data_IF_029996533288
#
_entry.id   IF_029996533288
#
_cell.length_a   1.000
_cell.length_b   1.000
_cell.length_c   1.000
_cell.angle_alpha   90.00
_cell.angle_beta   90.00
_cell.angle_gamma   90.00
#
_symmetry.space_group_name_H-M   'P 1'
#
loop_
_entity.id
_entity.type
_entity.pdbx_description
1 polymer ?
#
# COMPACT_ATOMS: atom_id res chain seq x y z
N UNK A 1 -17.29 6.92 -12.43
CA UNK A 1 -16.30 5.69 -13.42
C UNK A 1 -15.44 6.30 -12.71
N UNK A 2 -14.52 5.44 -12.11
CA UNK A 2 -12.75 5.41 -11.70
C UNK A 2 -11.58 5.32 -12.13
N UNK A 3 -10.73 5.94 -13.05
CA UNK A 3 -9.67 5.09 -13.63
C UNK A 3 -8.30 4.31 -12.53
N UNK A 4 -8.29 3.26 -12.51
CA UNK A 4 -7.10 3.37 -11.60
C UNK A 4 -6.12 2.98 -12.24
N UNK A 5 -4.93 3.93 -11.64
CA UNK A 5 -3.19 3.47 -12.44
C UNK A 5 -2.40 2.59 -11.11
N UNK A 6 -1.82 1.63 -11.61
CA UNK A 6 -1.23 0.13 -10.82
C UNK A 6 -0.53 -0.55 -11.43
N UNK A 7 0.17 -1.24 -10.22
CA UNK A 7 0.30 -2.46 -10.84
C UNK A 7 0.14 -4.01 -9.48
N UNK A 8 1.59 -4.31 -9.23
CA UNK A 8 1.13 -5.21 -8.06
C UNK A 8 1.86 -5.05 -6.95
N UNK A 9 2.07 -3.71 -6.98
CA UNK A 9 2.38 -3.08 -5.23
C UNK A 9 2.17 -3.24 -3.94
N UNK A 10 2.17 -2.87 -2.92
CA UNK A 10 1.40 -3.02 -1.44
C UNK A 10 0.30 -1.77 -1.75
N UNK A 11 0.92 -0.55 -2.31
CA UNK A 11 0.41 0.45 -2.07
C UNK A 11 -0.96 0.38 -3.17
N UNK A 12 -0.90 -0.14 -4.17
CA UNK A 12 -1.62 -0.44 -4.96
C UNK A 12 -2.84 -1.66 -4.84
N UNK A 13 -2.58 -2.20 -3.92
CA UNK A 13 -3.02 -3.43 -2.89
C UNK A 13 -4.50 -2.18 -2.58
N UNK A 14 -3.75 -1.73 -1.40
CA UNK A 14 -4.71 -0.97 -0.64
C UNK A 14 -6.30 -0.32 -1.39
N UNK A 15 -5.74 -0.15 -2.48
CA UNK A 15 -7.14 0.74 -3.96
C UNK A 15 -7.54 0.07 -4.45
N UNK A 16 -7.49 -1.66 -4.59
CA UNK A 16 -8.03 -2.73 -4.93
C UNK A 16 -8.70 -3.11 -3.68
N UNK A 17 -8.74 -3.32 -2.93
CA UNK A 17 -8.89 -3.67 -1.73
C UNK A 17 -10.56 -2.78 -1.27
N UNK A 18 -10.03 -1.42 -1.17
CA UNK A 18 -10.62 -0.24 -0.88
C UNK A 18 -12.16 -0.13 -2.07
N UNK A 19 -11.46 -0.32 -3.49
CA UNK A 19 -12.62 -0.30 -4.01
C UNK A 19 -13.65 -1.59 -4.82
N UNK A 20 -13.10 -2.95 -3.97
CA UNK A 20 -14.17 -3.83 -3.64
C UNK A 20 -14.84 -3.84 -2.41
N UNK A 21 -14.17 -3.45 -1.78
CA UNK A 21 -15.17 -2.86 -0.25
C UNK A 21 -16.40 -1.94 -0.49
N UNK A 22 -16.09 -0.93 -1.13
CA UNK A 22 -16.55 0.47 -1.35
C UNK A 22 -17.96 -0.73 -2.32
N UNK A 23 -17.53 -0.92 -3.23
CA UNK A 23 -18.37 -1.42 -4.86
C UNK A 23 -18.72 -0.21 -6.07
N UNK A 24 -17.21 0.78 -5.63
CA UNK A 24 -17.54 1.78 -6.51
C UNK A 24 -16.93 1.07 -8.44
N UNK A 25 -17.47 1.37 -8.96
CA UNK A 25 -16.88 0.82 -10.51
C UNK A 25 -15.75 1.70 -10.38
N UNK A 26 -14.83 1.06 -11.45
CA UNK A 26 -13.50 1.12 -11.58
C UNK A 26 -13.32 0.67 -13.03
N UNK A 27 -11.94 1.35 -13.37
CA UNK A 27 -11.61 0.88 -14.68
C UNK A 27 -9.64 0.40 -14.61
N UNK A 28 -9.21 0.13 -14.13
CA UNK A 28 -7.93 -0.52 -14.15
C UNK A 28 -7.32 -0.17 -15.33
N UNK A 29 -6.52 0.71 -15.22
CA UNK A 29 -5.18 1.12 -15.90
C UNK A 29 -3.81 0.49 -15.81
N UNK A 30 -3.22 -0.52 -16.13
CA UNK A 30 -1.37 -0.94 -15.89
C UNK A 30 -0.64 0.19 -15.80
N UNK A 31 0.45 -0.20 -15.13
CA UNK A 31 1.29 1.15 -15.47
C UNK A 31 2.97 0.37 -14.66
N UNK A 32 3.54 -0.40 -16.00
CA UNK A 32 4.25 -0.92 -15.37
C UNK A 32 5.68 -0.32 -15.17
N UNK A 33 5.91 -0.24 -13.88
CA UNK A 33 6.90 0.36 -13.06
C UNK A 33 8.40 -0.06 -14.04
N UNK A 34 8.11 -1.05 -13.86
CA UNK A 34 9.57 -1.79 -14.06
C UNK A 34 10.46 -1.74 -15.97
N UNK A 35 8.93 -1.30 -16.34
CA UNK A 35 9.01 -0.78 -17.50
C UNK A 35 9.62 0.71 -18.19
N UNK A 36 9.40 1.11 -17.01
CA UNK A 36 9.56 2.85 -16.78
C UNK A 36 8.48 3.68 -17.11
N UNK A 37 7.26 3.18 -17.11
CA UNK A 37 6.17 4.09 -18.22
C UNK A 37 5.47 4.65 -16.83
N UNK A 38 5.75 5.24 -15.83
CA UNK A 38 6.02 5.98 -14.78
C UNK A 38 6.27 7.26 -14.94
N UNK A 39 7.43 7.39 -15.49
CA UNK A 39 8.40 8.64 -16.41
C UNK A 39 7.76 8.79 -17.14
N UNK A 40 6.84 8.78 -17.84
CA UNK A 40 6.19 9.15 -19.27
C UNK A 40 5.36 10.41 -19.04
N UNK A 41 5.46 11.51 -20.26
CA UNK A 41 4.46 12.63 -19.89
C UNK A 41 3.02 12.71 -19.18
N UNK A 42 2.38 11.31 -20.07
CA UNK A 42 1.00 11.70 -19.76
C UNK A 42 0.88 10.96 -18.02
N UNK A 43 2.01 9.91 -17.23
CA UNK A 43 1.79 9.57 -16.54
C UNK A 43 2.48 10.80 -15.08
N UNK A 44 3.31 11.48 -15.58
CA UNK A 44 3.82 12.23 -14.94
C UNK A 44 2.91 13.71 -14.44
N UNK A 45 1.58 14.24 -15.74
CA UNK A 45 0.68 15.16 -15.33
C UNK A 45 -0.57 14.46 -14.50
N UNK A 46 -0.52 13.27 -14.56
CA UNK A 46 -1.54 12.78 -13.24
C UNK A 46 -0.76 12.95 -11.93
N UNK A 47 0.72 12.73 -12.09
CA UNK A 47 1.14 12.52 -10.16
C UNK A 47 2.74 13.21 -10.69
N UNK A 48 2.95 13.75 -10.14
CA UNK A 48 4.71 14.90 -10.56
C UNK A 48 5.52 13.90 -9.48
N UNK A 49 5.21 13.48 -8.60
CA UNK A 49 5.57 12.39 -7.53
C UNK A 49 6.13 11.08 -8.64
N UNK A 50 5.66 10.78 -9.76
CA UNK A 50 5.77 9.58 -10.80
C UNK A 50 5.72 8.05 -9.62
N UNK A 51 4.47 8.14 -9.17
CA UNK A 51 4.33 6.63 -8.30
C UNK A 51 3.20 6.42 -8.76
N UNK A 52 2.71 5.08 -8.70
CA UNK A 52 1.31 4.18 -8.48
C UNK A 52 1.56 3.86 -7.02
N UNK A 53 -0.31 3.91 -6.20
CA UNK A 53 -1.10 4.22 -6.93
C UNK A 53 -1.53 5.55 -7.52
N UNK A 54 -2.46 5.86 -8.73
CA UNK A 54 -3.60 7.14 -9.45
C UNK A 54 -4.79 6.91 -8.85
N UNK A 55 -5.14 8.04 -8.71
CA UNK A 55 -7.00 7.31 -9.49
C UNK A 55 -7.19 8.52 -10.12
N UNK A 56 -8.01 8.72 -11.74
CA UNK A 56 -8.68 9.84 -12.03
C UNK A 56 -10.34 9.16 -11.69
N UNK A 57 -11.21 10.01 -10.77
CA UNK A 57 -12.36 10.23 -10.86
C UNK A 57 -12.92 10.65 -11.72
N UNK A 58 -13.71 10.43 -12.76
CA UNK A 58 -14.29 11.51 -13.91
C UNK A 58 -16.02 11.85 -13.17
N UNK A 59 -15.78 11.48 -12.42
CA UNK A 59 -17.49 12.02 -11.16
C UNK A 59 -17.07 12.52 -10.33
N UNK A 60 -15.70 13.55 -10.00
CA UNK A 60 -15.32 14.10 -8.39
C UNK A 60 -15.81 15.17 -8.00
N UNK A 61 -15.50 16.15 -7.13
CA UNK A 61 -16.18 17.21 -6.63
C UNK A 61 -16.17 18.20 -7.80
N UNK A 62 -17.96 18.84 -7.64
CA UNK A 62 -18.56 19.47 -8.62
C UNK A 62 -18.61 18.94 -10.03
N UNK A 63 -18.50 17.70 -9.80
CA UNK A 63 -18.87 16.51 -11.39
C UNK A 63 -17.83 16.79 -12.38
N UNK A 64 -16.80 17.06 -12.08
CA UNK A 64 -15.80 17.21 -12.90
C UNK A 64 -14.14 16.22 -12.33
N UNK A 65 -13.48 15.65 -13.69
CA UNK A 65 -12.75 14.65 -13.23
C UNK A 65 -11.75 15.34 -12.38
N UNK A 66 -11.42 14.27 -11.26
CA UNK A 66 -10.56 14.64 -10.43
C UNK A 66 -9.35 13.70 -10.59
N UNK A 67 -7.99 14.48 -10.12
CA UNK A 67 -7.28 13.49 -9.85
C UNK A 67 -6.66 13.18 -8.63
N UNK A 68 -6.54 12.01 -8.09
CA UNK A 68 -5.79 11.73 -6.19
C UNK A 68 -4.69 10.80 -6.98
N UNK A 69 -3.67 11.24 -5.86
CA UNK A 69 -2.30 10.31 -5.80
C UNK A 69 -1.74 10.27 -4.06
N UNK A 70 -1.11 9.44 -3.87
CA UNK A 70 -0.70 9.23 -2.33
C UNK A 70 -1.82 8.23 -2.18
N UNK A 71 -1.10 6.91 -1.51
CA UNK A 71 -2.07 6.23 -1.03
C UNK A 71 -2.94 6.04 -0.23
N UNK A 72 -2.48 6.75 0.86
CA UNK A 72 -3.38 7.48 2.21
C UNK A 72 -4.55 8.47 1.62
N UNK A 73 -4.40 9.30 0.70
CA UNK A 73 -5.14 10.45 0.20
C UNK A 73 -6.61 9.38 -0.72
N UNK A 74 -5.90 8.67 -1.33
CA UNK A 74 -6.76 8.15 -2.04
C UNK A 74 -7.65 7.31 -1.28
N UNK A 75 -7.31 6.49 -0.14
CA UNK A 75 -8.09 5.75 0.75
C UNK A 75 -9.14 6.93 1.55
N UNK A 76 -8.66 7.80 1.82
CA UNK A 76 -9.35 8.95 2.43
C UNK A 76 -10.61 9.38 1.47
N UNK A 77 -10.17 9.49 0.26
CA UNK A 77 -11.27 10.36 -1.36
C UNK A 77 -12.20 9.33 -1.20
N UNK A 78 -12.24 7.81 -1.28
CA UNK A 78 -12.99 7.02 -1.43
C UNK A 78 -13.59 6.62 -0.44
N UNK A 79 -13.27 6.56 1.16
CA UNK A 79 -14.20 6.87 2.07
C UNK A 79 -14.52 7.76 1.96
N UNK A 80 -14.73 8.91 1.66
CA UNK A 80 -15.62 9.84 2.10
C UNK A 80 -16.55 10.01 1.10
N UNK A 81 -15.97 9.78 -0.35
CA UNK A 81 -17.45 9.41 -1.62
C UNK A 81 -18.21 8.66 -1.02
N UNK A 82 -17.79 6.83 -0.97
CA UNK A 82 -18.39 5.95 0.21
C UNK A 82 -19.26 6.13 0.71
N UNK A 83 -18.99 7.00 1.27
CA UNK A 83 -19.82 6.94 3.30
C UNK A 83 -18.88 6.04 3.83
N UNK A 84 -18.26 5.35 3.49
CA UNK A 84 -17.65 3.74 4.25
C UNK A 84 -16.24 3.94 4.94
N UNK A 85 -15.61 3.15 5.82
CA UNK A 85 -14.38 2.80 6.02
C UNK A 85 -14.20 3.84 7.40
N UNK A 86 -15.05 5.30 7.25
CA UNK A 86 -13.76 6.05 7.87
C UNK A 86 -15.49 7.11 8.73
N UNK A 87 -14.93 7.00 9.87
CA UNK A 87 -16.41 7.55 10.72
C UNK A 87 -16.60 8.92 11.19
N UNK A 88 -17.79 9.61 10.49
CA UNK A 88 -18.32 10.79 10.74
C UNK A 88 -18.16 11.27 11.98
N UNK A 89 -18.01 10.36 13.35
CA UNK A 89 -17.56 10.96 14.14
C UNK A 89 -16.16 11.37 14.42
N UNK A 90 -15.95 12.46 15.08
CA UNK A 90 -14.46 12.90 14.77
C UNK A 90 -13.59 12.17 15.78
N UNK A 91 -14.05 11.87 16.99
CA UNK A 91 -12.73 10.74 17.47
C UNK A 91 -12.53 9.54 17.02
N UNK A 92 -13.07 8.70 16.60
CA UNK A 92 -12.78 7.60 16.16
C UNK A 92 -12.64 8.14 14.40
N UNK A 93 -12.82 9.03 13.70
CA UNK A 93 -12.36 9.44 12.45
C UNK A 93 -10.85 10.01 12.83
N UNK A 94 -10.64 10.50 13.54
CA UNK A 94 -8.96 10.90 14.08
C UNK A 94 -8.34 9.66 14.44
N UNK A 95 -8.81 8.68 15.62
CA UNK A 95 -8.22 7.05 15.59
C UNK A 95 -8.12 6.24 14.53
N UNK A 96 -8.88 6.32 13.46
CA UNK A 96 -8.39 5.70 12.37
C UNK A 96 -7.14 6.50 11.40
N UNK A 97 -7.39 8.00 11.29
CA UNK A 97 -6.62 8.60 10.52
C UNK A 97 -4.96 8.44 11.18
N UNK A 98 -4.48 8.19 12.31
CA UNK A 98 -3.80 8.25 13.21
C UNK A 98 -2.79 7.04 12.60
N UNK A 99 -3.42 5.72 12.60
CA UNK A 99 -3.27 4.45 12.38
C UNK A 99 -3.02 4.81 10.66
N UNK A 100 -3.32 5.30 10.28
CA UNK A 100 -3.23 5.26 8.51
C UNK A 100 -2.03 6.23 8.84
N UNK A 101 -1.46 7.48 9.17
CA UNK A 101 -0.18 8.02 9.09
C UNK A 101 0.73 6.96 9.54
N UNK A 102 0.56 6.48 10.73
CA UNK A 102 1.42 5.36 11.32
C UNK A 102 1.97 4.62 10.00
N UNK A 103 0.97 3.63 9.11
CA UNK A 103 1.14 3.38 7.99
C UNK A 103 2.02 4.10 6.78
N UNK A 104 1.44 5.19 6.93
CA UNK A 104 1.90 5.71 5.23
C UNK A 104 3.54 6.42 5.84
N UNK A 105 3.33 6.67 6.93
CA UNK A 105 4.61 7.19 7.36
C UNK A 105 5.75 6.37 7.77
N UNK A 106 5.01 5.21 8.53
CA UNK A 106 6.39 4.02 9.42
C UNK A 106 6.46 3.11 8.52
N UNK A 107 4.93 1.86 8.52
CA UNK A 107 5.47 0.60 8.34
C UNK A 107 5.48 0.91 6.51
N UNK A 108 4.78 1.43 6.21
CA UNK A 108 5.36 1.19 3.91
C UNK A 108 6.58 1.61 3.92
N UNK A 109 7.13 2.48 4.18
CA UNK A 109 8.70 3.04 4.14
C UNK A 109 9.56 1.67 4.52
N UNK A 110 9.64 1.40 5.71
CA UNK A 110 10.53 0.63 6.66
C UNK A 110 10.35 -0.62 6.05
N UNK A 111 8.89 -1.34 5.60
CA UNK A 111 8.23 -2.79 5.04
C UNK A 111 9.56 -2.44 3.52
N UNK A 112 9.06 -1.76 3.02
CA UNK A 112 9.72 -0.90 1.47
C UNK A 112 11.25 -1.40 1.93
N UNK A 113 12.09 -0.71 2.69
CA UNK A 113 13.38 -0.87 2.73
C UNK A 113 14.28 -1.70 3.32
N UNK A 114 13.27 -2.45 4.37
CA UNK A 114 13.46 -3.57 4.79
C UNK A 114 13.57 -4.58 3.52
N UNK A 115 12.40 -4.65 3.12
CA UNK A 115 12.68 -5.51 1.35
C UNK A 115 13.58 -5.27 0.51
N UNK A 116 13.96 -3.89 0.42
CA UNK A 116 15.10 -3.60 -0.81
C UNK A 116 16.87 -4.14 -0.15
N UNK A 117 16.88 -4.11 1.10
CA UNK A 117 18.19 -4.49 1.34
C UNK A 117 17.94 -5.82 1.48
N UNK A 118 17.21 -6.31 1.78
CA UNK A 118 17.07 -7.70 1.66
C UNK A 118 17.46 -8.83 0.43
N UNK A 119 16.47 -7.62 -0.40
CA UNK A 119 16.25 -8.66 -2.03
C UNK A 119 16.92 -7.77 -2.91
N UNK A 120 17.16 -6.34 -2.92
CA UNK A 120 17.46 -5.98 -4.42
C UNK A 120 18.87 -4.90 -3.98
N UNK A 121 19.34 -4.45 -2.78
CA UNK A 121 20.46 -4.13 -2.53
C UNK A 121 21.74 -4.67 -2.71
N UNK A 122 22.77 -4.66 -3.16
CA UNK A 122 24.17 -5.04 -3.45
C UNK A 122 24.54 -5.02 -1.82
N UNK A 123 25.22 -6.31 -1.52
CA UNK A 123 26.17 -7.41 -0.86
C UNK A 123 27.57 -6.83 -0.19
N UNK A 124 27.94 -6.14 0.63
CA UNK A 124 27.24 -6.48 1.99
C UNK A 124 26.45 -5.17 2.32
N UNK A 125 25.53 -5.12 3.22
CA UNK A 125 24.52 -3.89 3.52
C UNK A 125 24.12 -4.61 4.80
N UNK A 126 25.14 -5.10 5.43
CA UNK A 126 24.49 -5.54 6.97
C UNK A 126 23.89 -4.57 7.82
N UNK A 127 24.46 -3.51 8.40
CA UNK A 127 24.07 -2.21 8.75
C UNK A 127 22.62 -1.84 8.39
N UNK A 128 22.49 -1.79 7.39
CA UNK A 128 21.22 -1.20 6.92
C UNK A 128 20.02 -2.23 6.97
N UNK A 129 20.65 -3.74 6.59
CA UNK A 129 19.34 -4.75 6.79
C UNK A 129 18.99 -5.28 8.75
N UNK A 130 20.00 -4.97 9.22
CA UNK A 130 19.80 -5.16 10.60
C UNK A 130 18.83 -3.82 11.07
N UNK A 131 19.44 -2.70 10.91
CA UNK A 131 18.45 -1.58 11.32
C UNK A 131 17.08 -1.53 10.94
N UNK A 132 16.80 -1.62 9.88
CA UNK A 132 15.79 -2.02 8.75
C UNK A 132 14.87 -3.12 9.49
N UNK A 133 15.43 -4.06 9.83
CA UNK A 133 14.99 -5.33 10.73
C UNK A 133 14.30 -5.13 11.86
N UNK A 134 14.82 -4.47 12.61
CA UNK A 134 14.84 -4.33 14.11
C UNK A 134 13.81 -2.97 14.10
N UNK A 135 13.03 -2.07 13.30
CA UNK A 135 12.45 -1.64 12.89
C UNK A 135 11.17 -1.95 12.79
N UNK A 136 11.18 -2.94 11.77
CA UNK A 136 10.24 -3.88 11.20
C UNK A 136 9.51 -4.57 12.32
N UNK A 137 10.64 -5.41 12.89
CA UNK A 137 9.92 -6.13 14.40
C UNK A 137 9.12 -5.24 15.32
N UNK A 138 9.93 -4.68 15.48
CA UNK A 138 9.00 -3.01 16.27
C UNK A 138 7.61 -2.78 16.06
N UNK A 139 7.46 -2.13 14.65
CA UNK A 139 6.34 -2.59 13.71
C UNK A 139 5.29 -3.47 14.12
N UNK A 140 5.71 -4.80 13.79
CA UNK A 140 4.71 -5.64 14.40
C UNK A 140 4.27 -6.14 15.66
N UNK A 141 5.14 -5.44 16.72
CA UNK A 141 4.96 -5.31 18.27
C UNK A 141 3.74 -4.44 18.20
N UNK A 142 4.04 -3.19 17.79
CA UNK A 142 3.25 -2.02 17.76
C UNK A 142 1.70 -2.69 17.23
N UNK A 143 1.89 -3.21 16.23
CA UNK A 143 0.61 -3.88 15.71
C UNK A 143 -0.18 -4.69 16.56
N UNK A 144 0.45 -5.37 17.27
CA UNK A 144 0.67 -6.19 18.14
C UNK A 144 -0.63 -6.02 19.52
N UNK A 145 0.13 -4.64 19.83
CA UNK A 145 -0.43 -4.48 21.07
C UNK A 145 -1.97 -3.71 20.72
N UNK A 146 -1.72 -3.04 19.81
CA UNK A 146 -3.15 -2.00 19.64
C UNK A 146 -3.68 -2.79 19.14
N UNK A 147 -3.47 -3.75 18.40
CA UNK A 147 -4.98 -5.08 18.28
C UNK A 147 -5.39 -6.17 19.57
N UNK A 148 -4.65 -6.07 20.30
CA UNK A 148 -5.36 -6.16 22.20
C UNK A 148 -5.71 -5.65 22.69
N UNK A 149 -5.87 -4.15 22.42
CA UNK A 149 -6.61 -3.14 22.83
C UNK A 149 -7.91 -2.57 22.09
N UNK A 150 -8.30 -3.03 20.85
CA UNK A 150 -9.25 -2.91 19.43
C UNK A 150 -9.19 -4.18 18.74
N UNK A 151 -10.15 -4.11 18.15
CA UNK A 151 -10.33 -5.08 17.55
C UNK A 151 -9.88 -5.04 15.62
N UNK A 152 -9.72 -3.55 15.27
CA UNK A 152 -9.43 -3.13 14.41
C UNK A 152 -7.85 -2.12 14.93
N UNK A 153 -7.50 -1.47 13.62
CA UNK A 153 -6.67 0.00 13.94
C UNK A 153 -6.78 0.90 14.18
N UNK A 154 -8.17 1.53 13.90
CA UNK A 154 -8.84 2.43 14.32
C UNK A 154 -9.84 2.43 15.25
N UNK A 155 -9.58 1.21 15.50
CA UNK A 155 -11.18 1.18 16.93
C UNK A 155 -11.86 -0.64 16.77
N UNK A 156 -13.00 -0.14 16.91
CA UNK A 156 -14.17 -1.56 16.87
C UNK A 156 -14.37 -1.94 15.57
N UNK A 157 -14.02 -0.69 14.42
CA UNK A 157 -14.83 -0.90 12.77
C UNK A 157 -13.77 -0.91 12.64
N UNK A 158 -14.06 -1.94 11.30
CA UNK A 158 -13.05 -2.12 10.09
C UNK A 158 -12.75 -0.66 9.78
N UNK A 159 -11.69 -0.13 8.78
CA UNK A 159 -11.73 1.15 8.97
C UNK A 159 -10.36 1.39 7.38
N UNK A 160 -9.98 1.94 6.78
CA UNK A 160 -9.18 2.82 6.33
C UNK A 160 -7.46 2.57 6.65
N UNK A 161 -7.17 2.35 8.25
CA UNK A 161 -6.11 2.38 8.69
C UNK A 161 -5.86 0.53 8.44
N UNK A 162 -6.77 -0.18 8.44
CA UNK A 162 -6.59 -1.80 8.64
C UNK A 162 -6.56 -2.15 6.98
N UNK A 163 -7.48 -1.42 5.88
CA UNK A 163 -7.13 -1.34 4.36
C UNK A 163 -5.53 -1.39 3.61
N UNK A 164 -5.27 0.30 4.28
CA UNK A 164 -3.68 0.38 4.39
C UNK A 164 -2.66 -0.46 4.54
N UNK A 165 -2.97 -0.97 5.97
CA UNK A 165 -1.23 -1.71 6.70
C UNK A 165 -2.02 -3.24 6.24
N UNK A 166 -2.89 -3.94 6.14
CA UNK A 166 -2.85 -5.40 5.44
C UNK A 166 -1.69 -5.55 4.03
N UNK A 167 -1.54 -5.07 3.43
CA UNK A 167 -1.62 -5.53 2.05
C UNK A 167 0.54 -5.54 2.16
N UNK A 168 0.82 -4.39 3.48
CA UNK A 168 2.07 -4.77 3.39
C UNK A 168 2.71 -5.52 4.52
N UNK A 169 1.76 -5.85 5.08
CA UNK A 169 2.19 -7.28 6.40
C UNK A 169 1.92 -8.75 5.58
N UNK A 170 1.47 -9.06 4.40
CA UNK A 170 0.74 -10.18 3.57
C UNK A 170 2.12 -10.62 3.18
N UNK A 171 3.46 -9.92 2.97
CA UNK A 171 4.90 -10.36 3.01
C UNK A 171 5.37 -10.98 4.29
N UNK A 172 4.84 -10.94 5.49
CA UNK A 172 5.25 -10.97 7.11
C UNK A 172 6.33 -12.37 6.68
N UNK A 173 6.20 -13.60 6.13
CA UNK A 173 7.08 -14.60 5.50
C UNK A 173 8.41 -14.54 5.12
N UNK A 174 8.52 -13.78 4.18
CA UNK A 174 9.40 -13.01 3.42
C UNK A 174 10.29 -11.76 3.99
N UNK A 175 9.84 -11.00 4.88
CA UNK A 175 10.05 -10.15 5.75
C UNK A 175 11.28 -10.97 7.21
N UNK A 176 10.65 -12.57 7.57
CA UNK A 176 10.96 -13.09 8.42
C UNK A 176 10.36 -12.57 9.53
N UNK A 177 9.20 -12.37 9.69
CA UNK A 177 8.60 -11.80 11.09
C UNK A 177 7.41 -13.65 11.08
N UNK A 178 7.79 -14.02 12.40
CA UNK A 178 6.90 -15.01 12.54
C UNK A 178 5.46 -14.85 13.79
N UNK A 179 4.20 -14.64 12.69
CA UNK A 179 3.47 -13.65 13.06
C UNK A 179 2.49 -14.62 14.56
N UNK A 180 3.58 -16.02 14.79
CA UNK A 180 2.71 -16.85 15.62
C UNK A 180 3.14 -15.87 17.43
N UNK A 181 4.10 -15.28 17.21
CA UNK A 181 4.61 -14.57 18.42
C UNK A 181 4.22 -13.41 18.49
N UNK A 182 2.68 -12.76 17.98
CA UNK A 182 2.04 -11.22 17.59
C UNK A 182 0.81 -12.11 17.19
N UNK A 183 -0.27 -12.79 18.70
CA UNK A 183 -1.21 -13.65 18.62
C UNK A 183 -2.66 -12.59 18.37
N UNK A 184 -2.33 -11.61 18.68
CA UNK A 184 -3.65 -9.90 18.32
C UNK A 184 -3.50 -9.75 16.95
N UNK A 185 -2.64 -9.35 16.82
CA UNK A 185 -2.07 -9.37 15.37
C UNK A 185 -2.43 -10.52 14.44
N UNK A 186 -2.08 -11.71 14.44
CA UNK A 186 -2.46 -12.84 13.69
C UNK A 186 -3.90 -12.87 13.59
N UNK A 187 -4.88 -12.90 14.54
CA UNK A 187 -5.72 -12.89 14.85
C UNK A 187 -6.72 -12.20 13.61
N UNK A 188 -6.45 -10.41 14.09
CA UNK A 188 -6.59 -9.72 13.15
C UNK A 188 -6.39 -10.00 11.48
N UNK A 189 -5.20 -10.39 11.55
CA UNK A 189 -4.23 -10.73 9.91
C UNK A 189 -5.01 -11.88 9.25
N UNK A 190 -6.01 -13.15 10.13
CA UNK A 190 -6.35 -14.01 9.60
C UNK A 190 -8.07 -13.62 9.42
N UNK A 191 -8.51 -13.10 10.00
CA UNK A 191 -9.92 -12.24 9.93
C UNK A 191 -9.60 -11.60 8.22
N UNK A 192 -8.35 -10.21 8.49
CA UNK A 192 -8.63 -9.71 6.77
C UNK A 192 -8.47 -10.52 6.15
N UNK A 193 -7.33 -11.54 6.04
CA UNK A 193 -7.53 -12.63 4.86
C UNK A 193 -8.46 -13.49 4.18
N UNK A 194 -9.56 -13.71 4.83
CA UNK A 194 -10.94 -14.19 4.63
C UNK A 194 -11.83 -13.03 4.22
N UNK A 195 -11.49 -12.01 4.06
CA UNK A 195 -12.65 -10.87 3.51
C UNK A 195 -12.62 -11.13 1.55
N UNK A 196 -14.18 -11.00 1.48
CA UNK A 196 -13.96 -11.45 0.12
C UNK A 196 -13.35 -10.47 -0.64
N UNK A 197 -13.20 -9.02 -0.49
CA UNK A 197 -12.45 -7.78 -1.43
C UNK A 197 -11.24 -8.27 -1.27
N UNK A 198 -10.48 -8.79 -0.18
CA UNK A 198 -9.27 -8.98 -0.15
C UNK A 198 -8.87 -10.57 -1.57
N UNK A 199 -9.56 -11.70 -1.17
CA UNK A 199 -9.42 -12.60 -2.44
C UNK A 199 -9.79 -12.30 -3.53
N UNK A 200 -10.71 -11.09 -3.60
CA UNK A 200 -10.93 -10.40 -5.10
C UNK A 200 -9.42 -9.55 -5.61
N UNK A 201 -8.99 -8.84 -4.68
CA UNK A 201 -7.47 -8.21 -4.51
C UNK A 201 -6.80 -9.18 -5.43
N UNK A 202 -6.32 -10.41 -4.57
CA UNK A 202 -5.63 -11.28 -5.04
C UNK A 202 -5.84 -12.10 -6.46
N UNK A 203 -6.91 -12.54 -6.77
CA UNK A 203 -7.35 -13.05 -8.18
C UNK A 203 -6.89 -11.84 -9.09
N UNK A 204 -7.65 -10.27 -8.77
CA UNK A 204 -7.37 -9.49 -9.88
C UNK A 204 -5.75 -9.50 -10.17
N UNK A 205 -4.87 -9.51 -8.96
CA UNK A 205 -3.58 -9.32 -9.22
C UNK A 205 -2.60 -10.34 -10.02
N UNK A 206 -3.02 -11.31 -9.94
CA UNK A 206 -2.47 -12.99 -10.47
C UNK A 206 -2.75 -12.42 -12.36
N UNK A 207 -3.91 -11.37 -12.74
CA UNK A 207 -3.91 -11.71 -14.13
C UNK A 207 -3.33 -10.31 -14.56
N UNK A 208 -2.76 -9.66 -13.49
CA UNK A 208 -1.71 -8.16 -13.98
C UNK A 208 -0.15 -8.89 -15.06
N UNK A 209 -0.22 -8.07 -15.81
CA UNK A 209 0.88 -8.43 -16.76
C UNK A 209 2.78 -7.62 -15.91
N UNK A 210 3.46 -8.42 -15.70
CA UNK A 210 4.70 -7.15 -15.28
C UNK A 210 5.58 -7.68 -16.08
N UNK A 211 6.51 -6.69 -16.11
CA UNK A 211 8.13 -6.89 -16.70
C UNK A 211 9.30 -7.09 -15.81
N UNK A 212 8.75 -7.52 -14.47
CA UNK A 212 9.50 -7.28 -12.91
C UNK A 212 10.54 -8.59 -13.22
N UNK A 213 10.07 -9.81 -13.51
CA UNK A 213 11.33 -10.86 -14.14
C UNK A 213 11.81 -10.66 -15.31
N UNK A 214 11.61 -10.09 -15.92
CA UNK A 214 12.22 -10.13 -17.37
C UNK A 214 12.77 -8.45 -17.45
N UNK A 215 13.08 -7.61 -16.17
CA UNK A 215 13.47 -6.53 -16.37
C UNK A 215 15.05 -6.28 -16.13
N UNK A 216 15.71 -5.68 -16.87
CA UNK A 216 16.74 -5.98 -16.96
C UNK A 216 18.01 -5.27 -15.55
N UNK A 217 19.09 -5.21 -15.24
CA UNK A 217 19.73 -4.34 -14.46
C UNK A 217 19.57 -2.74 -14.81
N UNK A 218 19.48 -2.70 -16.25
CA UNK A 218 19.37 -0.90 -16.29
C UNK A 218 17.84 -0.75 -15.56
N UNK A 219 16.68 -1.57 -15.91
CA UNK A 219 15.73 -1.43 -15.42
C UNK A 219 15.69 -0.92 -14.05
N UNK A 220 15.97 -1.94 -13.46
CA UNK A 220 15.85 -2.30 -11.73
C UNK A 220 16.84 -0.54 -11.46
N UNK A 221 18.11 -0.14 -11.71
CA UNK A 221 18.39 0.67 -11.44
C UNK A 221 17.88 2.06 -11.79
N UNK A 222 17.33 2.31 -12.75
CA UNK A 222 16.34 2.93 -12.89
C UNK A 222 15.19 3.24 -12.06
N UNK A 223 14.49 2.17 -11.44
CA UNK A 223 13.46 2.14 -10.40
C UNK A 223 13.87 2.42 -9.16
N UNK A 224 15.28 2.20 -9.30
CA UNK A 224 15.97 2.38 -7.51
C UNK A 224 16.32 3.60 -7.82
N UNK A 225 16.65 4.38 -8.76
CA UNK A 225 17.55 5.56 -8.60
C UNK A 225 19.06 5.66 -8.51
N UNK A 226 19.66 4.37 -8.89
CA UNK A 226 20.69 4.18 -8.67
C UNK A 226 21.76 3.98 -9.67
N UNK A 227 22.85 3.43 -9.72
CA UNK A 227 24.08 3.52 -11.13
C UNK A 227 24.37 5.14 -11.37
N UNK A 228 24.11 4.88 -13.50
CA UNK A 228 24.04 6.12 -13.86
C UNK A 228 22.88 6.99 -13.49
N UNK A 229 21.45 6.47 -12.65
CA UNK A 229 20.44 7.19 -12.42
C UNK A 229 20.45 7.56 -11.15
N UNK A 230 21.81 7.70 -10.06
CA UNK A 230 21.40 8.40 -8.54
C UNK A 230 22.13 9.47 -9.54
N UNK A 231 21.32 10.43 -8.49
CA UNK A 231 21.38 11.71 -8.51
C UNK A 231 22.26 12.22 -7.31
N UNK A 232 23.87 13.17 -7.89
CA UNK A 232 24.55 13.79 -7.34
C UNK A 232 23.91 14.67 -6.03
#
# INVERSE_FOLDING_TARGET
MIDFYGLTSPNVQKIFIMLEETGLPYNFKPVDVWASQQHSSEFAALNPNRKIPVIVDRDGPGGKPYTVFESGAILMYLAEKSGKFLSKDMAKKYDAIQWLMIQVSGIGPTFGNFTHFNLFAPKPNDYAFSRYKTELLRLYELLNIRLGQAKYLGGDEYSIADIATFPWTRQHQAQGAKIELFPNFKRWFDELSARPAVKAMIAKQADIKSSRETATDDNKDRFFGRGKYARA
#
